data_IF_751113205437
#
_entry.id   IF_751113205437
#
_cell.length_a   1.000
_cell.length_b   1.000
_cell.length_c   1.000
_cell.angle_alpha   90.00
_cell.angle_beta   90.00
_cell.angle_gamma   90.00
#
_symmetry.space_group_name_H-M   'P 1'
#
loop_
_entity.id
_entity.type
_entity.pdbx_description
1 polymer ?
#
# COMPACT_ATOMS: atom_id res chain seq x y z
N UNK A 1 -18.57 5.81 -16.00
CA UNK A 1 -18.56 5.18 -14.64
C UNK A 1 -17.23 6.48 -14.35
N UNK A 2 -17.39 6.68 -12.93
CA UNK A 2 -16.14 7.59 -12.42
C UNK A 2 -15.90 7.15 -10.99
N UNK A 3 -14.31 6.86 -10.81
CA UNK A 3 -13.77 6.73 -9.75
C UNK A 3 -13.01 7.16 -8.57
N UNK A 4 -13.39 7.32 -7.25
CA UNK A 4 -12.45 8.39 -6.33
C UNK A 4 -11.32 7.83 -5.75
N UNK A 5 -10.38 8.36 -5.70
CA UNK A 5 -9.09 7.71 -5.60
C UNK A 5 -8.29 8.75 -4.48
N UNK A 6 -8.43 8.25 -3.39
CA UNK A 6 -7.85 8.80 -2.00
C UNK A 6 -6.50 8.76 -1.46
N UNK A 7 -5.64 9.09 -0.82
CA UNK A 7 -4.32 8.56 -0.95
C UNK A 7 -3.26 9.45 -2.40
N UNK A 8 -3.75 9.84 -3.17
CA UNK A 8 -3.37 9.74 -4.54
C UNK A 8 -1.99 10.40 -4.41
N UNK A 9 -1.02 11.36 -3.43
CA UNK A 9 -0.37 11.60 -3.31
C UNK A 9 0.59 10.53 -2.65
N UNK A 10 0.04 9.68 -2.20
CA UNK A 10 0.71 8.34 -1.50
C UNK A 10 1.85 7.40 -2.73
N UNK A 11 2.63 6.84 -2.13
CA UNK A 11 2.77 5.76 -2.78
C UNK A 11 1.39 5.08 -3.69
N UNK A 12 1.06 4.14 -2.81
CA UNK A 12 0.16 3.66 -4.05
C UNK A 12 -1.11 4.28 -4.66
N UNK A 13 -1.86 5.25 -3.83
CA UNK A 13 -2.58 5.80 -4.99
C UNK A 13 -1.95 6.75 -6.26
N UNK A 14 -0.93 7.02 -6.43
CA UNK A 14 -0.49 7.45 -7.48
C UNK A 14 -0.42 6.82 -8.71
N UNK A 15 -0.21 5.42 -8.11
CA UNK A 15 -0.13 4.10 -9.02
C UNK A 15 -1.26 3.39 -9.81
N UNK A 16 -2.32 3.43 -8.79
CA UNK A 16 -3.36 3.26 -8.97
C UNK A 16 -3.67 3.90 -10.04
N UNK A 17 -4.00 5.37 -9.80
CA UNK A 17 -4.07 6.37 -10.91
C UNK A 17 -3.58 6.34 -11.99
N UNK A 18 -2.58 6.08 -12.04
CA UNK A 18 -1.83 5.25 -13.73
C UNK A 18 -2.07 4.44 -14.18
N UNK A 19 -2.74 3.05 -13.69
CA UNK A 19 -3.24 2.11 -13.74
C UNK A 19 -4.82 2.20 -14.37
N UNK A 20 -5.23 3.21 -13.94
CA UNK A 20 -6.58 3.20 -14.58
C UNK A 20 -6.27 4.08 -15.36
N UNK A 21 -5.76 5.58 -15.53
CA UNK A 21 -5.94 6.02 -16.87
C UNK A 21 -5.88 5.11 -18.20
N UNK A 22 -4.78 4.23 -18.02
CA UNK A 22 -4.32 3.49 -18.46
C UNK A 22 -5.57 2.28 -19.23
N UNK A 23 -6.33 1.91 -18.40
CA UNK A 23 -7.65 1.33 -18.29
C UNK A 23 -8.80 2.27 -18.52
N UNK A 24 -8.64 3.63 -19.22
CA UNK A 24 -9.23 4.30 -19.68
C UNK A 24 -10.43 4.76 -18.55
N UNK A 25 -10.43 4.89 -17.20
CA UNK A 25 -10.92 5.79 -16.47
C UNK A 25 -11.20 6.65 -16.07
N UNK A 26 -12.33 7.22 -15.82
CA UNK A 26 -12.28 8.47 -15.57
C UNK A 26 -12.17 9.03 -13.98
N UNK A 27 -11.30 9.74 -13.49
CA UNK A 27 -10.94 9.32 -12.40
C UNK A 27 -11.25 10.83 -11.32
N UNK A 28 -11.40 10.94 -10.23
CA UNK A 28 -11.47 11.95 -9.12
C UNK A 28 -10.38 11.50 -8.26
N UNK A 29 -9.34 12.27 -8.13
CA UNK A 29 -8.57 12.24 -7.56
C UNK A 29 -8.65 13.72 -5.77
N UNK A 30 -8.41 12.60 -4.96
CA UNK A 30 -9.11 13.33 -3.54
C UNK A 30 -8.19 13.39 -2.67
N UNK A 31 -7.37 14.53 -2.62
CA UNK A 31 -6.50 15.23 -1.39
C UNK A 31 -6.52 16.54 -0.51
N UNK A 32 -6.25 16.90 0.23
CA UNK A 32 -6.25 18.22 1.02
C UNK A 32 -5.49 19.28 0.00
N UNK A 33 -4.29 18.65 -0.72
CA UNK A 33 -3.53 19.48 -1.53
C UNK A 33 -3.55 19.28 -2.85
N UNK A 34 -4.65 20.01 -3.48
CA UNK A 34 -5.06 20.15 -4.80
C UNK A 34 -3.96 20.25 -5.74
N UNK A 35 -2.96 21.48 -5.35
CA UNK A 35 -2.35 21.94 -6.27
C UNK A 35 -1.17 20.65 -6.54
N UNK A 36 -0.53 19.97 -5.85
CA UNK A 36 0.06 18.88 -5.76
C UNK A 36 -0.51 17.91 -6.59
N UNK A 37 -1.43 17.47 -6.67
CA UNK A 37 -2.77 16.63 -7.66
C UNK A 37 -2.84 17.22 -8.96
N UNK A 38 -2.56 18.58 -8.94
CA UNK A 38 -2.53 19.09 -10.21
C UNK A 38 -0.99 19.26 -11.02
N UNK A 39 -0.12 19.49 -10.30
CA UNK A 39 1.00 19.42 -10.60
C UNK A 39 1.98 17.84 -11.23
N UNK A 40 1.16 16.97 -10.58
CA UNK A 40 1.32 15.27 -10.64
C UNK A 40 0.68 14.89 -11.66
N UNK A 41 -0.53 15.21 -11.79
CA UNK A 41 -1.84 14.54 -13.11
C UNK A 41 -1.80 15.19 -14.18
N UNK A 42 -1.91 16.58 -13.64
CA UNK A 42 -2.20 17.87 -14.85
C UNK A 42 -3.47 17.20 -15.06
N UNK A 43 -4.04 17.54 -16.39
CA UNK A 43 -5.73 17.24 -16.83
C UNK A 43 -6.04 15.78 -16.85
N UNK A 44 -5.63 14.96 -16.65
CA UNK A 44 -5.94 13.56 -16.56
C UNK A 44 -6.63 12.78 -15.85
N UNK A 45 -6.92 14.27 -14.67
CA UNK A 45 -7.35 13.35 -13.85
C UNK A 45 -8.41 14.87 -13.04
N UNK A 46 -9.94 15.08 -12.59
CA UNK A 46 -10.34 15.63 -11.96
C UNK A 46 -9.73 15.83 -10.43
N UNK A 47 -9.28 16.44 -10.24
CA UNK A 47 -8.88 17.06 -8.70
C UNK A 47 -9.34 17.99 -8.24
N UNK A 48 -9.98 17.60 -6.56
CA UNK A 48 -10.64 17.81 -5.69
C UNK A 48 -10.32 17.65 -3.89
N UNK A 49 -10.88 18.82 -3.11
CA UNK A 49 -10.48 19.03 -2.29
C UNK A 49 -11.16 17.65 -1.26
N UNK A 50 -10.60 16.75 -0.31
CA UNK A 50 -10.79 15.84 0.01
C UNK A 50 -10.40 15.96 1.52
N UNK A 51 -10.70 16.32 2.67
CA UNK A 51 -10.26 16.45 3.89
C UNK A 51 -11.34 15.25 4.95
N UNK A 52 -10.62 14.24 5.18
CA UNK A 52 -11.63 12.89 6.43
C UNK A 52 -11.98 13.85 7.44
N UNK A 53 -11.20 15.06 7.53
CA UNK A 53 -11.94 15.90 9.32
C UNK A 53 -12.46 16.78 8.86
N UNK A 54 -12.83 17.11 7.46
CA UNK A 54 -14.08 18.13 7.57
C UNK A 54 -14.79 17.60 6.46
N UNK A 55 -16.53 17.28 6.80
CA UNK A 55 -17.43 16.44 6.21
C UNK A 55 -17.78 17.49 5.26
N UNK A 56 -17.59 18.64 5.68
CA UNK A 56 -18.27 19.81 4.02
C UNK A 56 -17.78 19.13 2.55
N UNK A 57 -16.20 18.54 2.93
CA UNK A 57 -15.41 18.01 1.78
C UNK A 57 -16.26 16.86 0.74
N UNK A 58 -17.04 16.72 1.67
CA UNK A 58 -17.61 15.23 1.35
C UNK A 58 -18.52 15.09 0.10
N UNK A 59 -19.75 15.80 -0.11
CA UNK A 59 -20.56 15.84 -1.13
C UNK A 59 -20.45 16.06 -2.33
N UNK A 60 -19.42 17.27 -2.29
CA UNK A 60 -18.83 17.51 -3.84
C UNK A 60 -17.99 16.42 -4.15
N UNK A 61 -16.82 15.94 -2.73
CA UNK A 61 -15.94 14.62 -3.47
C UNK A 61 -16.80 13.07 -4.11
N UNK A 62 -17.88 12.77 -3.39
CA UNK A 62 -18.29 11.98 -3.56
C UNK A 62 -19.58 11.70 -4.77
N UNK A 63 -19.65 13.35 -5.64
CA UNK A 63 -20.55 13.45 -6.16
C UNK A 63 -20.62 12.53 -7.66
N UNK A 64 -21.76 11.81 -8.48
CA UNK A 64 -21.75 11.04 -9.40
C UNK A 64 -20.53 9.95 -9.93
N UNK A 65 -19.89 9.61 -8.84
CA UNK A 65 -19.21 8.59 -8.33
C UNK A 65 -19.69 7.01 -7.98
N UNK A 66 -19.20 6.08 -8.99
CA UNK A 66 -19.91 4.89 -8.56
C UNK A 66 -18.78 3.95 -8.02
N UNK A 67 -17.53 4.32 -7.71
CA UNK A 67 -16.21 3.95 -7.06
C UNK A 67 -15.49 4.34 -6.23
N UNK A 68 -15.12 3.68 -5.16
CA UNK A 68 -13.73 4.75 -4.35
C UNK A 68 -12.79 3.47 -4.21
N UNK A 69 -11.75 4.05 -4.28
CA UNK A 69 -10.53 3.69 -3.65
C UNK A 69 -10.22 4.52 -2.34
N UNK A 70 -10.25 3.24 -0.99
CA UNK A 70 -10.57 3.84 0.24
C UNK A 70 -8.86 3.67 1.00
N UNK A 71 -8.13 4.44 0.99
CA UNK A 71 -6.77 4.92 2.07
C UNK A 71 -7.24 5.05 2.93
N UNK A 72 -6.62 5.00 3.84
CA UNK A 72 -6.46 5.38 5.59
C UNK A 72 -5.00 6.31 4.99
N UNK A 73 -5.65 7.41 5.63
CA UNK A 73 -4.35 8.89 5.42
C UNK A 73 -3.14 8.73 7.32
N UNK A 74 -2.42 8.00 7.22
CA UNK A 74 -1.36 7.96 8.13
C UNK A 74 -1.30 8.87 9.22
N UNK A 75 -1.79 10.22 9.59
CA UNK A 75 -2.17 10.69 10.70
C UNK A 75 -3.54 10.58 11.20
N UNK A 76 -4.20 9.84 10.70
CA UNK A 76 -5.73 9.13 11.28
C UNK A 76 -5.11 8.14 12.47
N UNK A 77 -5.10 8.30 13.04
CA UNK A 77 -4.49 7.34 14.14
C UNK A 77 -5.90 5.99 14.75
N UNK A 78 -7.04 6.41 14.51
CA UNK A 78 -8.20 5.65 14.70
C UNK A 78 -8.94 5.21 13.58
N UNK A 79 -9.74 3.68 13.47
CA UNK A 79 -10.72 3.58 12.71
C UNK A 79 -11.70 4.64 12.40
N UNK A 80 -12.45 4.78 13.29
CA UNK A 80 -13.51 5.94 13.85
C UNK A 80 -13.75 7.11 13.11
N UNK A 81 -11.74 7.30 12.58
CA UNK A 81 -11.92 8.77 11.69
C UNK A 81 -12.37 8.32 10.06
N UNK A 82 -12.68 7.30 9.71
CA UNK A 82 -13.27 7.50 8.64
C UNK A 82 -14.48 6.95 8.71
N UNK A 83 -15.11 6.82 9.59
CA UNK A 83 -16.80 6.51 9.67
C UNK A 83 -17.83 7.03 9.19
N UNK A 84 -17.45 8.74 9.28
CA UNK A 84 -18.08 9.79 8.91
C UNK A 84 -18.00 9.83 7.34
N UNK A 85 -17.04 9.49 6.95
CA UNK A 85 -16.78 9.54 5.26
C UNK A 85 -17.27 8.27 4.79
N UNK A 86 -17.24 6.87 5.32
CA UNK A 86 -18.21 5.33 5.09
C UNK A 86 -19.49 5.80 5.19
N UNK A 87 -19.89 6.69 6.07
CA UNK A 87 -21.74 7.51 6.08
C UNK A 87 -22.06 7.75 4.70
N UNK A 88 -20.74 9.27 4.84
CA UNK A 88 -21.63 9.98 3.35
C UNK A 88 -21.23 9.23 1.78
N UNK A 89 -20.57 7.82 1.68
CA UNK A 89 -21.27 6.77 0.63
C UNK A 89 -21.89 6.05 0.77
N UNK A 90 -22.93 6.31 1.51
CA UNK A 90 -23.88 5.12 1.81
C UNK A 90 -25.10 6.14 0.76
N UNK A 91 -25.17 7.58 0.72
CA UNK A 91 -25.98 8.19 0.36
C UNK A 91 -26.05 8.11 -0.82
N UNK A 92 -24.76 7.78 -1.45
CA UNK A 92 -23.82 8.10 -3.23
C UNK A 92 -24.48 6.43 -3.56
N UNK A 93 -24.44 6.38 -5.26
CA UNK A 93 -24.62 5.31 -5.76
C UNK A 93 -22.81 4.45 -5.71
N UNK A 94 -22.58 3.94 -5.05
CA UNK A 94 -21.50 3.67 -4.45
C UNK A 94 -21.60 2.15 -4.86
N UNK A 95 -21.00 1.12 -5.87
CA UNK A 95 -21.18 0.13 -6.26
C UNK A 95 -20.36 -0.29 -5.78
N UNK A 96 -18.82 0.29 -5.41
CA UNK A 96 -17.51 -0.99 -4.79
C UNK A 96 -16.19 0.25 -4.00
N UNK A 97 -16.31 -0.66 -3.00
CA UNK A 97 -14.94 0.43 -2.55
C UNK A 97 -14.07 -0.76 -2.06
N UNK A 98 -12.84 -0.08 -2.65
CA UNK A 98 -11.59 -1.24 -2.54
C UNK A 98 -10.84 -0.56 -1.75
N UNK A 99 -10.70 -1.01 -0.32
CA UNK A 99 -9.51 -0.82 0.78
C UNK A 99 -8.77 -2.02 1.04
N UNK A 100 -7.81 -1.13 1.34
CA UNK A 100 -5.88 -1.48 1.25
C UNK A 100 -5.69 -2.22 2.53
N UNK A 101 -5.53 -3.22 2.83
CA UNK A 101 -5.30 -3.48 3.93
C UNK A 101 -3.82 -4.63 4.26
N UNK A 102 -3.61 -4.91 5.04
CA UNK A 102 -2.53 -5.92 5.52
C UNK A 102 -2.90 -7.23 5.90
N UNK A 103 -2.49 -8.04 4.86
CA UNK A 103 -2.43 -9.22 5.20
C UNK A 103 -1.84 -9.89 6.78
N UNK A 104 -2.94 -10.48 7.21
CA UNK A 104 -2.89 -11.68 8.92
C UNK A 104 -3.39 -10.32 9.80
N UNK A 105 -4.27 -9.68 9.36
CA UNK A 105 -4.67 -8.49 10.47
C UNK A 105 -6.16 -8.83 11.24
N UNK A 106 -6.60 -10.08 10.70
CA UNK A 106 -7.73 -11.20 11.29
C UNK A 106 -6.98 -11.68 12.40
N UNK A 107 -5.54 -12.02 12.30
CA UNK A 107 -4.85 -12.83 13.40
C UNK A 107 -3.91 -12.18 14.39
N UNK A 108 -3.91 -10.49 13.99
CA UNK A 108 -3.54 -9.71 15.28
C UNK A 108 -4.01 -9.07 15.93
N UNK A 109 -4.38 -9.38 17.56
CA UNK A 109 -5.07 -8.16 17.96
C UNK A 109 -4.59 -7.05 18.42
N UNK A 110 -3.33 -6.35 17.84
CA UNK A 110 -2.74 -5.03 17.85
C UNK A 110 -2.50 -4.91 16.49
N UNK A 111 -2.65 -4.18 15.39
CA UNK A 111 -2.10 -3.87 14.78
C UNK A 111 -1.04 -2.84 14.43
N UNK A 112 0.14 -3.00 14.26
CA UNK A 112 1.33 -2.16 13.92
C UNK A 112 0.69 -1.03 12.94
N UNK A 113 0.38 0.08 13.34
CA UNK A 113 -0.09 0.58 12.94
C UNK A 113 1.31 1.78 12.98
N UNK A 114 2.46 1.44 11.41
CA UNK A 114 2.97 2.47 11.05
C UNK A 114 3.81 2.11 10.01
N UNK A 115 3.71 2.87 8.40
CA UNK A 115 4.75 2.89 7.27
C UNK A 115 5.07 1.09 7.22
N UNK A 116 4.86 0.41 6.49
CA UNK A 116 5.11 -0.09 5.16
C UNK A 116 5.06 0.18 3.71
N UNK A 117 6.16 0.69 3.01
CA UNK A 117 5.45 1.17 2.12
C UNK A 117 6.99 1.01 1.23
N UNK A 118 7.00 -0.59 0.53
CA UNK A 118 8.25 -0.37 -0.92
C UNK A 118 7.57 -2.25 -1.38
N UNK A 119 6.24 -2.49 -2.01
CA UNK A 119 6.20 -3.01 -3.17
C UNK A 119 4.69 -2.19 -3.61
N UNK A 120 4.77 -1.60 -4.66
CA UNK A 120 3.70 -0.25 -4.93
C UNK A 120 3.02 -0.60 -6.00
N UNK A 121 3.76 -0.66 -6.97
CA UNK A 121 3.50 -0.68 -8.57
C UNK A 121 2.53 -1.76 -8.79
N UNK A 122 3.14 -2.97 -8.30
CA UNK A 122 2.21 -4.08 -8.44
C UNK A 122 0.80 -4.42 -7.74
N UNK A 123 1.06 -3.80 -6.82
CA UNK A 123 -0.79 -3.67 -5.64
C UNK A 123 -1.38 -2.17 -6.21
N UNK A 124 -0.70 -1.39 -7.29
CA UNK A 124 -1.70 -0.41 -7.46
C UNK A 124 -2.49 -1.04 -9.28
N UNK A 125 -1.50 -2.04 -9.45
CA UNK A 125 -2.11 -2.65 -10.66
C UNK A 125 -3.60 -3.76 -10.33
N UNK A 126 -3.11 -4.71 -9.44
CA UNK A 126 -4.52 -5.42 -8.77
C UNK A 126 -5.88 -4.55 -8.52
N UNK A 127 -5.61 -3.58 -7.67
CA UNK A 127 -6.60 -2.81 -6.92
C UNK A 127 -7.43 -2.12 -8.12
N UNK A 128 -6.49 -1.79 -9.30
CA UNK A 128 -7.18 -0.55 -10.58
C UNK A 128 -7.96 -1.74 -11.71
N UNK A 129 -7.58 -3.13 -11.10
CA UNK A 129 -7.98 -4.18 -11.66
C UNK A 129 -9.58 -4.55 -11.11
N UNK A 130 -9.51 -4.66 -9.82
CA UNK A 130 -10.75 -4.54 -9.24
C UNK A 130 -11.48 -3.65 -9.15
N UNK A 131 -11.02 -2.28 -9.19
CA UNK A 131 -12.20 -1.11 -9.29
C UNK A 131 -12.52 -0.87 -11.32
N UNK A 132 -11.78 -1.34 -11.75
CA UNK A 132 -12.24 -1.51 -13.53
C UNK A 132 -13.50 -2.75 -13.44
N UNK A 133 -13.14 -3.68 -12.58
CA UNK A 133 -14.51 -5.02 -12.86
C UNK A 133 -15.58 -4.90 -11.64
N UNK A 134 -16.66 -4.24 -11.08
CA UNK A 134 -16.90 -3.47 -10.04
C UNK A 134 -17.68 -4.96 -9.60
N UNK A 135 -18.31 -5.17 -10.62
CA UNK A 135 -19.83 -6.64 -10.63
C UNK A 135 -19.01 -7.94 -10.25
N UNK A 136 -17.63 -7.95 -10.99
CA UNK A 136 -17.05 -9.54 -11.17
C UNK A 136 -16.58 -9.74 -9.37
N UNK A 137 -15.72 -8.25 -8.79
CA UNK A 137 -15.01 -7.80 -7.41
C UNK A 137 -16.05 -7.48 -6.16
N UNK A 138 -17.21 -7.69 -6.24
CA UNK A 138 -18.07 -7.45 -5.19
C UNK A 138 -17.99 -8.48 -4.03
N UNK A 139 -17.90 -7.54 -2.97
CA UNK A 139 -17.76 -8.29 -1.48
C UNK A 139 -16.39 -9.43 -1.77
N UNK A 140 -15.63 -9.02 -2.56
CA UNK A 140 -14.35 -10.09 -2.94
C UNK A 140 -13.09 -9.49 -1.48
N UNK A 141 -12.16 -10.35 -1.28
CA UNK A 141 -11.41 -10.03 -0.41
C UNK A 141 -10.02 -10.59 -1.23
N UNK A 142 -8.82 -9.86 -1.50
CA UNK A 142 -8.13 -10.65 -2.12
C UNK A 142 -6.42 -10.38 -1.42
N UNK A 143 -6.07 -11.85 -1.18
CA UNK A 143 -4.30 -11.83 -0.74
C UNK A 143 -2.94 -11.82 -1.40
N UNK A 144 -2.52 -10.06 -1.71
CA UNK A 144 -1.50 -9.68 -2.81
C UNK A 144 -0.68 -10.01 -2.33
N UNK A 145 0.76 -10.79 -2.92
CA UNK A 145 1.72 -11.38 -2.59
C UNK A 145 2.74 -11.08 -3.77
N UNK A 146 3.98 -11.71 -3.56
CA UNK A 146 4.98 -11.66 -4.34
C UNK A 146 5.22 -13.29 -5.31
N UNK A 147 5.89 -13.56 -5.86
CA UNK A 147 5.95 -14.96 -6.24
C UNK A 147 6.73 -15.76 -4.93
N UNK A 148 7.33 -15.37 -4.33
CA UNK A 148 8.74 -16.02 -3.32
C UNK A 148 8.28 -15.37 -1.99
N UNK A 149 8.68 -16.38 -1.28
CA UNK A 149 8.34 -15.39 0.35
C UNK A 149 10.24 -16.47 0.71
N UNK A 150 10.69 -14.99 0.94
CA UNK A 150 12.19 -15.23 0.80
C UNK A 150 12.67 -14.57 1.73
N UNK A 151 13.68 -15.66 2.71
CA UNK A 151 13.87 -15.32 4.31
C UNK A 151 15.26 -13.89 4.54
N UNK A 152 16.21 -13.87 5.34
CA UNK A 152 17.09 -12.80 4.82
C UNK A 152 18.28 -13.49 4.49
N UNK A 153 18.08 -14.63 4.37
CA UNK A 153 19.79 -15.54 3.74
C UNK A 153 19.53 -15.11 2.32
N UNK A 154 18.29 -15.48 1.91
CA UNK A 154 18.44 -15.62 0.17
C UNK A 154 18.41 -14.18 0.01
N UNK A 155 17.80 -13.25 0.72
CA UNK A 155 17.55 -11.98 0.33
C UNK A 155 19.17 -11.43 0.04
N UNK A 156 19.79 -11.69 1.26
CA UNK A 156 21.77 -11.39 1.16
C UNK A 156 21.97 -11.89 -0.02
N UNK A 157 21.50 -13.27 -0.38
CA UNK A 157 22.52 -13.87 -1.38
C UNK A 157 22.34 -13.19 -2.66
N UNK A 158 21.01 -13.37 -3.36
CA UNK A 158 20.66 -12.31 -4.58
C UNK A 158 20.95 -10.71 -4.54
N UNK A 159 20.87 -10.06 -3.22
CA UNK A 159 21.81 -8.93 -3.48
C UNK A 159 23.35 -9.19 -3.09
N UNK A 160 23.94 -10.20 -3.05
CA UNK A 160 25.46 -10.29 -3.26
C UNK A 160 25.60 -10.71 -4.43
N UNK A 161 24.91 -11.18 -5.09
CA UNK A 161 24.98 -11.51 -6.70
C UNK A 161 24.62 -10.01 -7.43
N UNK A 162 23.76 -9.35 -7.49
CA UNK A 162 23.34 -8.72 -8.02
C UNK A 162 23.90 -7.04 -8.04
N UNK A 163 24.68 -7.13 -6.83
CA UNK A 163 25.74 -6.13 -7.12
C UNK A 163 27.17 -6.57 -6.64
N UNK A 164 27.28 -7.78 -7.12
CA UNK A 164 28.70 -7.83 -7.05
C UNK A 164 29.74 -8.12 -5.83
N UNK A 165 29.05 -7.98 -4.91
CA UNK A 165 29.08 -7.77 -3.15
C UNK A 165 29.54 -8.57 -2.60
N UNK A 166 29.90 -9.65 -1.41
CA UNK A 166 29.44 -10.27 -0.71
C UNK A 166 28.64 -9.36 0.61
N UNK A 167 27.28 -9.80 0.67
CA UNK A 167 26.46 -9.17 1.88
C UNK A 167 25.99 -10.45 2.60
N UNK A 168 26.07 -10.45 3.94
CA UNK A 168 25.46 -11.51 5.11
C UNK A 168 24.75 -10.56 5.77
N UNK A 169 23.44 -11.45 6.03
CA UNK A 169 22.36 -11.61 6.97
C UNK A 169 23.17 -11.64 8.54
N UNK A 170 23.15 -11.04 9.60
CA UNK A 170 24.23 -11.05 10.66
C UNK A 170 23.26 -12.00 11.69
N UNK A 171 21.92 -12.07 11.50
CA UNK A 171 20.82 -12.85 12.51
C UNK A 171 21.14 -12.24 14.14
N UNK A 172 20.77 -10.86 14.49
CA UNK A 172 21.16 -10.11 15.74
C UNK A 172 19.97 -10.97 16.45
N UNK A 173 20.78 -11.05 17.58
CA UNK A 173 19.58 -11.13 19.68
C UNK A 173 18.92 -9.81 19.08
N UNK A 174 16.91 -9.76 20.05
CA UNK A 174 16.37 -8.65 19.80
C UNK A 174 17.30 -7.59 20.13
N UNK A 175 17.99 -7.86 21.96
CA UNK A 175 18.67 -7.04 22.88
C UNK A 175 19.71 -6.29 21.96
N UNK A 176 20.57 -6.84 21.03
CA UNK A 176 21.87 -6.61 20.49
C UNK A 176 20.91 -5.83 19.47
N UNK A 177 20.20 -6.33 18.42
CA UNK A 177 19.49 -5.34 17.46
C UNK A 177 19.16 -3.59 17.96
N UNK A 178 17.82 -3.78 18.89
CA UNK A 178 17.39 -3.02 19.43
C UNK A 178 18.08 -1.63 20.42
N UNK A 179 19.39 -2.10 21.26
CA UNK A 179 20.58 -1.51 21.47
C UNK A 179 21.29 -0.58 20.67
N UNK A 180 21.82 -1.52 19.58
CA UNK A 180 22.46 -1.11 18.19
C UNK A 180 21.34 0.09 17.25
N UNK A 181 20.21 -0.07 16.77
CA UNK A 181 19.79 0.71 16.54
C UNK A 181 19.41 2.34 17.31
N UNK A 182 18.97 1.95 18.65
CA UNK A 182 18.37 3.11 19.17
C UNK A 182 19.81 3.91 19.66
N UNK A 183 21.12 3.19 20.33
CA UNK A 183 21.84 4.08 20.64
C UNK A 183 23.15 4.11 19.99
N UNK A 184 23.40 3.16 18.70
CA UNK A 184 24.63 3.94 17.17
C UNK A 184 23.42 4.41 15.95
N UNK A 185 22.55 4.38 16.45
CA UNK A 185 21.55 4.78 14.96
C UNK A 185 21.21 6.04 15.18
N UNK A 186 20.54 6.16 16.45
CA UNK A 186 19.95 7.48 17.26
C UNK A 186 18.42 7.36 16.83
N UNK A 187 17.70 6.20 16.36
CA UNK A 187 16.46 6.21 16.36
C UNK A 187 15.42 5.85 17.09
N UNK A 188 14.21 6.69 17.25
CA UNK A 188 13.42 6.40 18.30
C UNK A 188 12.98 5.17 18.56
N UNK A 189 13.35 4.92 20.60
CA UNK A 189 12.73 3.52 21.27
C UNK A 189 11.00 3.36 20.76
N UNK A 190 10.20 4.07 20.17
CA UNK A 190 9.31 3.37 19.99
C UNK A 190 8.98 2.47 18.63
N UNK A 191 9.52 3.46 17.57
CA UNK A 191 9.97 2.94 16.50
C UNK A 191 10.64 1.98 16.48
N UNK A 192 12.12 1.70 17.23
CA UNK A 192 12.53 0.54 17.09
C UNK A 192 11.81 -0.81 17.85
N UNK A 193 11.23 -0.52 19.16
CA UNK A 193 10.17 -1.51 19.27
C UNK A 193 9.38 -2.08 18.65
N UNK A 194 8.47 -1.36 17.51
CA UNK A 194 7.44 -1.56 16.87
C UNK A 194 7.97 -2.64 15.83
N UNK A 195 9.36 -2.51 15.23
CA UNK A 195 10.47 -3.22 14.08
C UNK A 195 10.62 -4.38 14.50
N UNK A 196 11.01 -4.59 16.26
CA UNK A 196 11.37 -6.11 16.72
C UNK A 196 9.98 -6.47 16.50
N UNK A 197 9.03 -6.21 16.97
CA UNK A 197 7.66 -7.13 17.40
C UNK A 197 7.37 -7.59 15.53
N UNK A 198 7.31 -7.04 14.56
CA UNK A 198 6.87 -6.62 13.39
C UNK A 198 8.14 -8.39 12.93
N UNK A 199 9.71 -8.11 13.19
CA UNK A 199 10.76 -9.40 12.92
C UNK A 199 10.28 -10.61 13.90
N UNK A 200 10.04 -10.17 14.95
CA UNK A 200 9.76 -11.34 15.72
C UNK A 200 8.93 -12.48 14.88
N UNK A 201 7.22 -11.60 14.47
CA UNK A 201 6.17 -12.15 14.61
C UNK A 201 6.18 -12.52 12.54
N UNK A 202 7.24 -11.96 11.92
CA UNK A 202 7.53 -12.75 10.52
C UNK A 202 8.61 -14.02 10.94
N UNK A 203 9.58 -13.91 12.12
CA UNK A 203 10.07 -15.24 12.26
C UNK A 203 9.03 -16.18 12.70
N UNK A 204 8.09 -16.26 13.26
CA UNK A 204 6.94 -16.87 13.20
C UNK A 204 6.74 -17.47 12.09
N UNK A 205 6.43 -16.98 11.21
CA UNK A 205 5.90 -17.81 9.64
C UNK A 205 4.59 -16.58 8.95
N UNK A 206 4.38 -15.83 10.00
CA UNK A 206 3.41 -14.79 10.04
C UNK A 206 3.59 -14.21 8.06
N UNK A 207 4.25 -14.03 7.36
CA UNK A 207 4.51 -13.61 5.98
C UNK A 207 4.86 -14.24 5.25
N UNK A 208 4.70 -15.96 5.56
CA UNK A 208 5.39 -16.67 4.38
C UNK A 208 4.51 -17.46 3.58
N UNK A 209 3.15 -16.86 3.67
CA UNK A 209 2.14 -17.19 2.87
C UNK A 209 2.34 -16.44 1.02
N UNK A 210 2.46 -17.17 0.52
CA UNK A 210 2.67 -16.72 -0.93
C UNK A 210 1.23 -17.08 -2.04
N UNK A 211 0.57 -16.57 -2.73
CA UNK A 211 -0.44 -16.77 -2.99
C UNK A 211 -0.45 -16.61 -4.94
N UNK A 212 -1.49 -16.91 -5.93
CA UNK A 212 -1.17 -16.66 -7.04
C UNK A 212 -2.03 -15.37 -7.58
N UNK A 213 -2.86 -14.70 -7.05
CA UNK A 213 -4.05 -13.91 -6.58
C UNK A 213 -3.62 -12.72 -7.84
N UNK A 214 -2.30 -12.16 -7.87
CA UNK A 214 -1.91 -10.79 -8.11
C UNK A 214 -1.85 -11.72 -10.08
N UNK A 215 -1.89 -12.72 -10.29
CA UNK A 215 -1.71 -13.07 -11.32
C UNK A 215 -2.83 -13.15 -12.18
N UNK A 216 -4.33 -14.06 -10.85
CA UNK A 216 -5.11 -14.29 -11.33
C UNK A 216 -6.33 -13.15 -11.75
N UNK A 217 -5.84 -12.01 -11.02
CA UNK A 217 -6.54 -10.86 -10.79
C UNK A 217 -6.06 -9.99 -12.19
N UNK A 218 -4.83 -10.29 -12.27
CA UNK A 218 -4.08 -9.20 -13.74
C UNK A 218 -3.70 -9.10 -14.82
N UNK A 219 -3.37 -11.06 -14.67
CA UNK A 219 -2.95 -11.51 -16.06
C UNK A 219 -1.54 -11.60 -15.87
N UNK A 220 -0.54 -10.95 -15.07
CA UNK A 220 0.83 -10.39 -14.98
C UNK A 220 1.50 -11.64 -13.90
N UNK A 221 2.41 -12.10 -14.38
CA UNK A 221 3.02 -12.52 -13.10
C UNK A 221 3.71 -11.46 -12.16
N UNK A 222 3.64 -11.49 -10.80
CA UNK A 222 4.66 -10.59 -9.86
C UNK A 222 5.79 -10.34 -10.20
N UNK A 223 6.79 -9.03 -9.66
CA UNK A 223 7.74 -8.97 -10.00
C UNK A 223 8.86 -9.84 -8.82
N UNK A 224 9.87 -10.75 -8.97
CA UNK A 224 10.92 -11.42 -8.11
C UNK A 224 11.31 -10.08 -7.74
N UNK A 225 12.15 -10.54 -6.22
CA UNK A 225 12.87 -9.43 -5.51
C UNK A 225 14.12 -9.52 -6.31
N UNK A 226 14.87 -10.26 -7.33
CA UNK A 226 15.59 -10.39 -8.07
C UNK A 226 15.50 -8.99 -9.13
N UNK A 227 14.66 -8.96 -9.74
CA UNK A 227 14.20 -8.47 -10.80
C UNK A 227 14.33 -6.94 -10.00
N UNK A 228 13.61 -7.07 -8.79
CA UNK A 228 13.60 -5.71 -8.19
C UNK A 228 14.56 -5.07 -7.74
N UNK A 229 16.06 -5.93 -7.11
CA UNK A 229 17.10 -5.62 -6.78
C UNK A 229 18.08 -5.18 -8.01
N UNK A 230 17.69 -5.85 -9.35
CA UNK A 230 18.34 -5.53 -10.36
C UNK A 230 18.23 -4.31 -10.71
N UNK A 231 16.70 -4.00 -11.51
CA UNK A 231 16.30 -2.21 -11.70
C UNK A 231 16.68 -1.34 -10.46
N UNK A 232 16.93 -1.87 -9.43
CA UNK A 232 17.66 -0.36 -8.05
C UNK A 232 18.57 -0.88 -7.39
N UNK A 233 19.76 -1.57 -8.59
CA UNK A 233 21.08 -1.93 -7.92
C UNK A 233 21.84 -0.59 -7.48
N UNK A 234 21.52 0.99 -7.96
CA UNK A 234 22.04 2.17 -7.38
C UNK A 234 21.32 2.37 -6.15
N UNK A 235 20.43 1.73 -5.65
CA UNK A 235 19.67 2.10 -3.96
C UNK A 235 20.52 1.20 -2.96
N UNK A 236 21.68 0.28 -3.11
CA UNK A 236 22.58 -0.07 -2.55
C UNK A 236 23.74 -0.38 -2.79
N UNK A 237 23.79 0.27 -3.21
CA UNK A 237 25.68 0.82 -3.53
C UNK A 237 25.85 1.97 -2.66
#
# INVERSE_FOLDING_TARGET
MKVLITGVLGNVGKHVVNELINKGEKIVAGDIDIDKIKNLFGDKVDAIKLDFTDKKTFDKALEGLDRVFLMRPPHLGKPEDLYPFIDAMKFNNIKLVSFLSLMGVEKNLIPPHYKIEKYIEKVGLAIATLLHEPEKYKNTAHTITGPEALDYYQIAEILSEVIGKKITYKNPSFLKYRNYYIKKRGLDKEYVNVTVALYFMTRLGTAEKVTDEFYKLTGKKPKTFREFASDNINCFI
#
